data_IF_019869209133
#
_entry.id   IF_019869209133
#
_cell.length_a   1.000
_cell.length_b   1.000
_cell.length_c   1.000
_cell.angle_alpha   90.00
_cell.angle_beta   90.00
_cell.angle_gamma   90.00
#
_symmetry.space_group_name_H-M   'P 1'
#
loop_
_entity.id
_entity.type
_entity.pdbx_description
1 polymer ?
#
# COMPACT_ATOMS: atom_id res chain seq x y z
N UNK A 1 14.39 17.51 12.93
CA UNK A 1 14.53 18.51 12.18
C UNK A 1 14.49 17.96 10.87
N UNK A 2 13.83 18.63 10.15
CA UNK A 2 13.81 18.68 8.63
C UNK A 2 14.80 19.25 7.74
N UNK A 3 14.86 17.98 7.00
CA UNK A 3 15.99 18.58 5.87
C UNK A 3 14.88 19.52 4.61
N UNK A 4 15.99 20.59 4.37
CA UNK A 4 15.55 21.36 3.70
C UNK A 4 15.30 21.07 2.20
N UNK A 5 13.99 21.54 1.46
CA UNK A 5 13.83 21.05 0.05
C UNK A 5 15.14 20.96 -0.58
N UNK A 6 16.35 21.81 -0.71
CA UNK A 6 17.68 21.83 -1.48
C UNK A 6 18.46 20.80 -1.02
N UNK A 7 18.46 20.36 0.19
CA UNK A 7 19.44 19.14 0.66
C UNK A 7 18.72 17.81 -0.12
N UNK A 8 17.47 17.87 -0.09
CA UNK A 8 17.02 17.00 -0.67
C UNK A 8 16.68 16.40 -1.49
N UNK A 9 16.93 17.54 -2.92
CA UNK A 9 17.17 17.49 -3.95
C UNK A 9 18.34 17.37 -4.99
N UNK A 10 19.56 17.88 -3.77
CA UNK A 10 20.53 17.94 -3.86
C UNK A 10 20.72 16.16 -4.15
N UNK A 11 20.31 15.67 -2.99
CA UNK A 11 20.43 13.95 -2.65
C UNK A 11 19.83 13.34 -3.55
N UNK A 12 18.77 13.94 -4.15
CA UNK A 12 18.14 13.05 -4.93
C UNK A 12 18.85 13.05 -6.82
N UNK A 13 18.97 13.99 -6.49
CA UNK A 13 20.19 14.49 -8.16
C UNK A 13 21.35 12.98 -7.99
N UNK A 14 22.13 12.52 -6.66
CA UNK A 14 23.31 11.73 -6.73
C UNK A 14 22.72 10.24 -6.76
N UNK A 15 21.61 10.37 -6.22
CA UNK A 15 20.71 8.69 -6.18
C UNK A 15 20.59 8.29 -7.41
N UNK A 16 19.57 9.46 -8.31
CA UNK A 16 19.76 9.20 -10.19
C UNK A 16 20.92 9.17 -10.49
N UNK A 17 22.00 9.76 -10.37
CA UNK A 17 23.01 9.34 -10.84
C UNK A 17 23.60 8.13 -10.78
N UNK A 18 23.29 7.56 -9.43
CA UNK A 18 23.87 5.91 -9.21
C UNK A 18 23.10 5.01 -9.61
N UNK A 19 20.99 5.41 -9.91
CA UNK A 19 21.06 4.46 -10.07
C UNK A 19 20.69 4.35 -11.61
N UNK A 20 20.83 5.63 -12.81
CA UNK A 20 21.86 5.10 -13.83
C UNK A 20 22.56 4.57 -14.20
N UNK A 21 23.42 4.50 -13.03
CA UNK A 21 25.25 3.71 -13.31
C UNK A 21 24.56 2.39 -13.24
N UNK A 22 23.98 2.00 -11.74
CA UNK A 22 23.34 0.70 -11.70
C UNK A 22 22.54 0.41 -12.90
N UNK A 23 21.82 1.19 -13.64
CA UNK A 23 20.74 0.51 -14.90
C UNK A 23 22.09 0.17 -16.14
N UNK A 24 23.14 1.20 -16.28
CA UNK A 24 23.88 0.81 -17.56
C UNK A 24 24.97 -0.42 -17.32
N UNK A 25 25.08 -0.60 -15.73
CA UNK A 25 25.55 -1.69 -15.47
C UNK A 25 25.40 -2.96 -15.60
N UNK A 26 23.82 -2.77 -15.31
CA UNK A 26 22.64 -3.98 -15.43
C UNK A 26 22.98 -4.27 -16.92
N UNK A 27 22.44 -3.66 -17.80
CA UNK A 27 22.57 -3.49 -19.33
C UNK A 27 23.41 -4.12 -19.76
N UNK A 28 24.64 -3.72 -18.93
CA UNK A 28 25.81 -4.03 -19.71
C UNK A 28 26.46 -5.75 -19.48
N UNK A 29 25.68 -5.85 -18.52
CA UNK A 29 25.80 -7.45 -17.94
C UNK A 29 24.64 -8.63 -18.77
N UNK A 30 23.33 -7.34 -18.72
CA UNK A 30 22.28 -8.46 -19.74
C UNK A 30 22.84 -8.98 -21.02
N UNK A 31 23.63 -7.48 -22.02
CA UNK A 31 23.85 -7.81 -23.31
C UNK A 31 25.32 -9.04 -23.36
N UNK A 32 26.62 -8.34 -22.29
CA UNK A 32 27.38 -9.69 -22.03
C UNK A 32 26.78 -11.48 -22.11
N UNK A 33 25.43 -11.49 -20.86
CA UNK A 33 24.78 -12.74 -20.80
C UNK A 33 24.21 -13.05 -22.14
N UNK A 34 24.24 -12.41 -22.59
CA UNK A 34 23.09 -13.18 -24.42
C UNK A 34 24.16 -13.18 -25.30
N UNK A 35 25.15 -12.19 -25.25
CA UNK A 35 26.65 -12.83 -26.09
C UNK A 35 27.35 -13.77 -25.69
N UNK A 36 27.38 -14.34 -24.58
CA UNK A 36 28.29 -15.43 -23.89
C UNK A 36 27.38 -16.55 -24.05
N UNK A 37 26.10 -16.82 -23.87
CA UNK A 37 25.22 -18.18 -23.92
C UNK A 37 24.95 -18.21 -25.54
N UNK A 38 25.34 -17.25 -26.38
CA UNK A 38 25.16 -17.87 -27.85
C UNK A 38 26.60 -18.46 -27.79
N UNK A 39 27.71 -17.89 -27.22
CA UNK A 39 29.20 -18.67 -28.16
C UNK A 39 29.25 -19.99 -26.87
N UNK A 40 28.61 -19.82 -25.83
CA UNK A 40 29.00 -21.03 -24.57
C UNK A 40 27.78 -21.47 -23.86
N UNK A 41 27.60 -22.83 -24.49
CA UNK A 41 26.42 -23.62 -23.36
C UNK A 41 27.30 -25.10 -22.11
N UNK A 42 27.22 -24.49 -20.78
CA UNK A 42 27.85 -24.83 -20.14
C UNK A 42 27.28 -26.44 -20.12
N UNK A 43 28.03 -27.64 -20.16
CA UNK A 43 27.92 -29.16 -20.34
C UNK A 43 26.99 -29.15 -18.90
N UNK A 44 26.47 -30.36 -19.00
CA UNK A 44 25.58 -30.78 -18.09
C UNK A 44 26.17 -31.03 -17.14
N UNK A 45 27.24 -31.55 -16.84
CA UNK A 45 28.55 -31.98 -15.72
C UNK A 45 28.82 -30.36 -15.27
N UNK A 46 28.69 -29.61 -15.79
CA UNK A 46 29.55 -28.40 -15.22
C UNK A 46 28.32 -27.66 -14.33
N UNK A 47 27.06 -27.88 -14.87
CA UNK A 47 25.87 -27.25 -14.60
C UNK A 47 25.27 -28.23 -13.24
N UNK A 48 25.12 -29.06 -12.87
CA UNK A 48 25.35 -30.46 -12.14
C UNK A 48 26.25 -29.73 -10.94
N UNK A 49 27.47 -29.50 -11.53
CA UNK A 49 28.45 -29.29 -10.00
C UNK A 49 28.32 -27.73 -9.89
N UNK A 50 27.82 -26.45 -10.47
CA UNK A 50 27.90 -26.00 -9.93
C UNK A 50 26.20 -25.84 -9.56
N UNK A 51 25.15 -26.01 -9.72
CA UNK A 51 23.95 -26.53 -8.61
C UNK A 51 24.24 -26.88 -7.52
N UNK A 52 25.14 -28.23 -7.49
CA UNK A 52 25.41 -28.93 -6.06
C UNK A 52 26.42 -27.75 -5.51
N UNK A 53 27.20 -26.95 -5.91
CA UNK A 53 28.02 -26.23 -5.09
C UNK A 53 27.14 -25.26 -4.42
N UNK A 54 26.19 -24.71 -5.19
CA UNK A 54 25.17 -23.20 -4.66
C UNK A 54 24.68 -24.45 -3.36
N UNK A 55 24.42 -25.56 -3.58
CA UNK A 55 23.37 -26.45 -2.82
C UNK A 55 24.57 -26.49 -1.09
N UNK A 56 25.28 -26.77 -1.66
CA UNK A 56 26.34 -27.06 -0.32
C UNK A 56 26.91 -26.10 0.24
N UNK A 57 26.99 -24.88 0.05
CA UNK A 57 27.33 -23.31 -0.01
C UNK A 57 25.78 -22.65 1.00
N UNK A 58 25.04 -23.16 0.26
CA UNK A 58 23.65 -23.12 1.37
C UNK A 58 23.32 -23.81 2.64
N UNK A 59 23.84 -25.04 2.71
CA UNK A 59 23.66 -25.79 3.47
C UNK A 59 24.40 -25.36 4.76
N UNK A 60 26.16 -25.30 4.27
CA UNK A 60 27.20 -24.93 4.85
C UNK A 60 26.65 -23.61 5.73
N UNK A 61 26.04 -22.47 4.48
CA UNK A 61 25.56 -21.37 5.80
C UNK A 61 24.50 -21.35 6.85
N UNK A 62 23.83 -22.32 6.23
CA UNK A 62 22.68 -22.88 7.23
C UNK A 62 23.08 -23.63 8.61
N UNK A 63 24.10 -24.65 8.57
CA UNK A 63 24.58 -24.77 9.59
C UNK A 63 25.35 -23.71 10.42
N UNK A 64 26.21 -23.29 9.82
CA UNK A 64 26.65 -22.22 10.31
C UNK A 64 25.94 -21.45 11.16
N UNK A 65 25.23 -20.75 10.83
CA UNK A 65 23.85 -20.02 11.46
C UNK A 65 23.55 -21.02 12.75
N UNK A 66 23.08 -21.83 12.61
CA UNK A 66 22.17 -22.69 13.27
C UNK A 66 23.35 -23.06 14.92
N UNK A 67 24.71 -23.58 14.06
CA UNK A 67 25.62 -23.81 14.97
C UNK A 67 25.96 -21.98 16.01
N UNK A 68 26.12 -21.28 15.36
CA UNK A 68 26.15 -19.99 16.11
C UNK A 68 25.20 -19.46 16.90
N UNK A 69 24.07 -19.23 16.35
CA UNK A 69 22.99 -18.79 16.64
C UNK A 69 21.85 -19.53 17.77
N UNK A 70 22.02 -20.82 17.66
CA UNK A 70 21.06 -21.70 18.34
C UNK A 70 20.32 -22.08 17.62
N UNK A 71 19.54 -23.43 18.14
CA UNK A 71 18.62 -24.35 17.38
C UNK A 71 17.70 -23.21 16.10
N UNK A 72 17.12 -24.40 15.51
CA UNK A 72 15.80 -23.68 15.08
C UNK A 72 14.72 -23.20 15.60
N UNK A 73 14.01 -23.56 16.48
CA UNK A 73 13.23 -23.24 17.75
C UNK A 73 13.60 -22.00 18.28
N UNK A 74 15.42 -21.73 18.62
CA UNK A 74 15.50 -20.89 19.70
C UNK A 74 15.97 -19.14 18.37
N UNK A 75 15.79 -19.66 17.62
CA UNK A 75 16.22 -18.79 16.67
C UNK A 75 14.85 -18.47 16.07
N UNK A 76 13.60 -18.85 16.03
CA UNK A 76 12.27 -18.65 15.56
C UNK A 76 11.80 -17.57 16.88
N UNK A 77 11.90 -17.84 17.94
CA UNK A 77 11.74 -17.98 19.13
C UNK A 77 12.34 -15.95 19.59
N UNK A 78 13.72 -16.11 19.48
CA UNK A 78 14.34 -14.92 18.98
C UNK A 78 14.04 -14.05 18.10
N UNK A 79 13.81 -14.03 17.23
CA UNK A 79 13.22 -13.61 15.61
C UNK A 79 11.85 -13.20 15.84
N UNK A 80 10.81 -14.30 16.37
CA UNK A 80 9.87 -13.43 17.13
C UNK A 80 9.60 -12.63 18.01
N UNK A 81 10.04 -12.62 19.18
CA UNK A 81 10.78 -11.31 19.68
C UNK A 81 11.33 -10.12 19.25
N UNK A 82 12.13 -10.24 19.04
CA UNK A 82 12.67 -9.67 17.92
C UNK A 82 11.44 -8.40 16.90
N UNK A 83 11.00 -8.96 16.46
CA UNK A 83 10.06 -8.61 15.41
C UNK A 83 8.72 -8.01 16.12
N UNK A 84 8.18 -8.61 17.20
CA UNK A 84 7.25 -7.83 17.96
C UNK A 84 7.51 -6.45 19.34
N UNK A 85 8.70 -6.55 19.32
CA UNK A 85 9.26 -5.78 20.41
C UNK A 85 8.88 -3.91 19.77
N UNK A 86 8.81 -3.39 20.36
CA UNK A 86 8.69 -1.62 19.87
C UNK A 86 9.99 -1.43 19.10
N UNK A 87 9.26 -0.44 18.03
CA UNK A 87 10.61 0.16 17.44
C UNK A 87 12.29 0.55 17.43
N UNK A 88 12.78 0.40 17.78
CA UNK A 88 13.90 0.76 18.15
C UNK A 88 13.94 2.37 17.52
N UNK A 89 14.83 3.07 18.36
CA UNK A 89 15.19 4.10 18.70
C UNK A 89 16.31 4.07 18.30
N UNK A 90 16.81 4.72 16.60
CA UNK A 90 18.40 4.72 16.16
C UNK A 90 18.49 6.24 16.01
N UNK A 91 19.70 6.31 17.28
CA UNK A 91 20.28 7.89 16.83
C UNK A 91 21.94 7.64 16.72
N UNK A 92 21.90 7.71 15.42
CA UNK A 92 23.08 7.45 14.89
C UNK A 92 23.73 6.57 13.44
N UNK A 93 24.12 5.61 13.52
CA UNK A 93 25.06 5.16 12.87
C UNK A 93 23.48 4.08 11.81
N UNK A 94 23.56 4.41 10.43
CA UNK A 94 22.48 3.93 9.68
C UNK A 94 22.67 2.06 9.48
N UNK A 95 23.88 1.77 9.69
CA UNK A 95 24.38 0.61 9.82
C UNK A 95 23.42 0.18 10.58
N UNK A 96 23.24 0.29 11.81
CA UNK A 96 22.72 -0.25 12.96
C UNK A 96 21.30 -0.38 12.64
N UNK A 97 20.62 0.21 11.62
CA UNK A 97 19.23 -0.85 10.67
C UNK A 97 19.72 -1.86 9.94
N UNK A 98 20.76 -1.80 9.43
CA UNK A 98 20.70 -3.18 8.16
C UNK A 98 20.83 -4.19 9.07
N UNK A 99 20.83 -4.90 10.31
CA UNK A 99 20.86 -6.07 10.97
C UNK A 99 20.45 -6.27 11.79
N UNK A 100 19.16 -5.14 11.99
CA UNK A 100 18.11 -4.94 12.64
C UNK A 100 16.99 -5.71 12.03
N UNK A 101 16.30 -6.98 13.27
CA UNK A 101 14.93 -7.64 12.50
C UNK A 101 14.42 -7.22 13.09
N UNK A 102 13.69 -5.97 13.42
CA UNK A 102 12.47 -5.10 13.89
C UNK A 102 11.38 -5.42 13.46
N UNK A 103 10.29 -5.90 13.42
CA UNK A 103 8.82 -5.47 13.10
C UNK A 103 8.72 -4.04 12.67
N UNK A 104 9.23 -2.94 13.34
CA UNK A 104 8.68 -1.81 13.05
C UNK A 104 7.05 -1.65 13.12
N UNK A 105 6.68 -2.01 14.06
CA UNK A 105 5.35 -2.10 14.89
C UNK A 105 4.51 -2.37 13.73
N UNK A 106 4.70 -3.51 13.06
CA UNK A 106 3.89 -4.13 12.15
C UNK A 106 2.89 -5.52 12.78
N UNK A 107 3.60 -5.98 14.04
CA UNK A 107 2.89 -7.21 14.67
C UNK A 107 1.49 -6.49 15.53
N UNK A 108 1.55 -5.00 15.74
CA UNK A 108 0.21 -4.04 16.15
C UNK A 108 -0.63 -3.35 14.62
N UNK A 109 0.19 -3.23 13.54
CA UNK A 109 -0.78 -2.95 12.92
C UNK A 109 -1.93 -4.16 12.11
N UNK A 110 -0.85 -5.79 12.35
CA UNK A 110 -1.53 -6.62 11.97
C UNK A 110 -2.72 -7.40 13.21
N UNK A 111 -2.50 -6.96 14.08
CA UNK A 111 -3.12 -7.36 15.30
C UNK A 111 -4.32 -6.24 15.09
N UNK A 112 -4.38 -4.79 14.69
CA UNK A 112 -5.33 -3.68 14.81
C UNK A 112 -6.01 -4.59 13.36
N UNK A 113 -5.51 -5.20 12.32
CA UNK A 113 -6.45 -5.72 10.88
C UNK A 113 -7.48 -6.95 11.66
N UNK A 114 -6.44 -7.93 12.25
CA UNK A 114 -6.96 -8.85 13.00
C UNK A 114 -8.14 -8.64 13.83
N UNK A 115 -8.19 -7.87 14.31
CA UNK A 115 -9.52 -7.41 15.25
C UNK A 115 -10.43 -6.74 14.45
N UNK A 116 -10.05 -6.06 13.33
CA UNK A 116 -11.27 -5.47 12.83
C UNK A 116 -11.95 -6.78 11.62
N UNK A 117 -10.87 -7.46 11.27
CA UNK A 117 -12.04 -8.86 10.64
C UNK A 117 -12.45 -9.88 11.52
N UNK A 118 -12.23 -9.77 13.01
CA UNK A 118 -13.58 -10.84 14.22
C UNK A 118 -14.30 -9.90 14.62
N UNK A 119 -14.22 -8.77 14.34
CA UNK A 119 -15.49 -7.93 13.80
C UNK A 119 -16.28 -8.00 13.27
N UNK A 120 -15.91 -8.40 12.34
CA UNK A 120 -16.97 -8.28 10.38
C UNK A 120 -16.52 -9.51 10.07
N UNK A 121 -16.92 -10.89 10.49
CA UNK A 121 -16.05 -11.93 9.60
C UNK A 121 -16.38 -12.85 8.55
N UNK A 122 -17.37 -11.93 7.63
CA UNK A 122 -18.11 -12.79 6.80
C UNK A 122 -17.30 -11.74 5.69
N UNK A 123 -17.79 -10.20 5.65
CA UNK A 123 -18.02 -9.69 4.45
C UNK A 123 -16.58 -8.49 4.88
N UNK A 124 -16.13 -8.60 6.05
CA UNK A 124 -14.66 -7.30 6.07
C UNK A 124 -15.61 -6.36 6.73
N UNK A 125 -15.22 -5.18 7.03
CA UNK A 125 -15.21 -4.12 7.34
C UNK A 125 -15.29 -2.88 6.26
N UNK A 126 -15.37 -3.24 5.31
CA UNK A 126 -15.47 -2.79 3.90
C UNK A 126 -13.84 -1.96 3.26
N UNK A 127 -13.31 -1.64 2.20
CA UNK A 127 -12.92 -1.24 2.09
C UNK A 127 -12.23 -0.32 2.16
N UNK A 128 -11.18 0.16 2.31
CA UNK A 128 -10.51 1.42 2.68
C UNK A 128 -10.72 1.47 4.78
N UNK A 129 -11.30 0.28 4.93
CA UNK A 129 -11.90 0.70 7.00
C UNK A 129 -10.87 0.64 7.57
N UNK A 130 -9.59 0.16 7.27
CA UNK A 130 -8.13 -0.50 8.07
C UNK A 130 -7.90 1.17 8.56
N UNK A 131 -7.43 2.00 7.81
CA UNK A 131 -6.98 3.55 8.73
C UNK A 131 -8.23 3.96 9.72
N UNK A 132 -9.59 3.53 9.94
CA UNK A 132 -10.32 4.05 10.65
C UNK A 132 -10.30 3.16 11.91
N UNK A 133 -10.39 2.09 11.70
CA UNK A 133 -10.38 0.73 12.71
C UNK A 133 -8.98 1.10 13.52
N UNK A 134 -8.02 1.74 12.67
CA UNK A 134 -6.62 2.17 13.46
C UNK A 134 -6.75 3.19 14.38
N UNK A 135 -7.47 4.04 13.28
CA UNK A 135 -6.95 5.55 14.10
C UNK A 135 -8.11 5.61 15.03
N UNK A 136 -9.14 4.96 15.90
CA UNK A 136 -10.35 4.33 16.74
C UNK A 136 -9.13 3.80 17.73
N UNK A 137 -8.51 2.67 17.53
CA UNK A 137 -7.97 1.86 18.38
C UNK A 137 -6.29 1.85 18.75
N UNK A 138 -5.67 2.68 17.84
CA UNK A 138 -4.09 3.03 18.39
C UNK A 138 -3.86 3.35 19.54
N UNK A 139 -3.15 2.99 20.38
CA UNK A 139 -2.52 3.24 21.44
C UNK A 139 -1.24 4.75 21.32
N UNK A 140 -0.97 4.77 19.79
CA UNK A 140 0.03 5.65 19.35
C UNK A 140 -0.14 6.84 18.64
N UNK A 141 0.31 7.89 18.72
CA UNK A 141 -0.09 9.16 17.85
C UNK A 141 0.01 8.59 16.79
N UNK A 142 0.76 7.89 15.94
CA UNK A 142 0.96 7.34 14.66
C UNK A 142 -0.25 7.11 14.09
N UNK A 143 -0.56 7.81 12.64
CA UNK A 143 -1.25 8.03 11.33
C UNK A 143 -0.68 6.64 10.39
N UNK A 144 -1.43 5.51 10.61
CA UNK A 144 -1.32 5.00 9.55
C UNK A 144 -2.70 4.49 8.77
N UNK A 145 -2.14 4.32 7.47
CA UNK A 145 -3.72 3.90 6.31
C UNK A 145 -3.75 2.39 6.20
N UNK A 146 -2.98 1.79 6.26
CA UNK A 146 -2.79 0.46 5.63
C UNK A 146 -2.49 -0.58 6.59
N UNK A 147 -2.69 -1.82 6.60
CA UNK A 147 -1.87 -2.49 7.35
C UNK A 147 -0.39 -3.42 7.35
N UNK A 148 0.18 -2.41 6.69
CA UNK A 148 1.71 -3.15 5.97
C UNK A 148 1.78 -4.47 5.54
N UNK A 149 0.75 -5.15 4.90
CA UNK A 149 0.16 -6.75 4.31
C UNK A 149 -1.01 -6.54 3.42
N UNK A 150 -0.72 -7.39 2.38
CA UNK A 150 -2.05 -7.13 1.64
C UNK A 150 -2.98 -8.34 2.15
N UNK A 151 -2.23 -8.95 2.28
CA UNK A 151 -3.16 -10.38 2.69
C UNK A 151 -3.85 -10.04 4.03
N UNK A 152 -3.41 -9.80 5.27
CA UNK A 152 -3.98 -9.42 6.33
C UNK A 152 -5.21 -7.79 6.14
N UNK A 153 -4.79 -7.29 5.69
CA UNK A 153 -5.63 -6.15 5.32
C UNK A 153 -6.90 -6.26 4.90
N UNK A 154 -6.47 -7.40 3.20
CA UNK A 154 -7.75 -7.65 2.45
C UNK A 154 -8.70 -7.99 3.36
N UNK A 155 -8.39 -9.32 4.13
CA UNK A 155 -8.98 -10.14 5.43
C UNK A 155 -9.98 -9.08 6.14
N UNK A 156 -9.22 -8.36 6.72
CA UNK A 156 -10.03 -7.34 7.62
C UNK A 156 -10.83 -6.39 6.86
N UNK A 157 -10.33 -5.75 5.37
CA UNK A 157 -11.65 -5.20 5.15
C UNK A 157 -12.61 -5.83 3.55
N UNK A 158 -12.24 -6.99 2.90
CA UNK A 158 -13.48 -7.45 2.47
C UNK A 158 -13.10 -9.04 2.45
N UNK A 159 -13.10 -9.72 3.89
CA UNK A 159 -13.41 -10.68 4.59
C UNK A 159 -13.07 -11.98 3.80
N UNK A 160 -13.17 -13.35 4.34
CA UNK A 160 -12.64 -14.12 3.63
C UNK A 160 -12.39 -14.66 2.29
N UNK A 161 -14.21 -13.98 1.65
CA UNK A 161 -14.31 -14.16 0.22
C UNK A 161 -13.32 -13.08 -0.74
N UNK A 162 -12.94 -11.94 -0.41
CA UNK A 162 -11.95 -11.41 -1.04
C UNK A 162 -10.98 -11.62 -0.81
N UNK A 163 -10.22 -12.12 -0.04
CA UNK A 163 -9.18 -12.60 0.33
C UNK A 163 -8.93 -14.57 -0.54
N UNK A 164 -10.01 -14.64 -0.55
CA UNK A 164 -10.22 -15.83 -0.65
C UNK A 164 -10.40 -15.59 -2.60
N UNK A 165 -10.45 -14.34 -3.20
CA UNK A 165 -10.88 -14.20 -4.35
C UNK A 165 -8.86 -13.55 -4.97
N UNK A 166 -8.50 -12.73 -4.22
CA UNK A 166 -7.26 -12.31 -4.15
C UNK A 166 -6.26 -13.59 -4.28
N UNK A 167 -6.31 -14.25 -3.21
CA UNK A 167 -5.40 -15.28 -3.59
C UNK A 167 -5.32 -16.65 -4.54
N UNK A 168 -7.06 -16.26 -5.06
CA UNK A 168 -7.13 -17.54 -6.43
C UNK A 168 -6.54 -16.43 -7.90
N UNK A 169 -6.80 -15.63 -7.84
CA UNK A 169 -5.85 -14.53 -8.90
C UNK A 169 -4.52 -14.54 -8.67
N UNK A 170 -3.99 -14.43 -7.76
CA UNK A 170 -2.21 -14.55 -7.46
C UNK A 170 -1.78 -15.69 -7.35
N UNK A 171 -2.11 -17.22 -7.56
CA UNK A 171 -2.35 -18.48 -7.67
C UNK A 171 -2.04 -18.79 -9.19
N UNK A 172 -2.99 -18.19 -10.33
CA UNK A 172 -2.66 -18.32 -11.36
C UNK A 172 -1.56 -18.38 -12.02
N UNK A 173 -0.30 -17.39 -11.97
CA UNK A 173 1.05 -17.72 -12.65
C UNK A 173 1.69 -18.96 -12.05
N UNK A 174 1.49 -19.19 -10.52
CA UNK A 174 2.12 -20.19 -10.23
C UNK A 174 1.46 -21.41 -10.57
N UNK A 175 0.42 -21.38 -10.97
CA UNK A 175 -0.18 -22.82 -11.34
C UNK A 175 0.02 -23.00 -12.86
N UNK A 176 0.35 -21.81 -13.31
CA UNK A 176 0.78 -21.92 -14.90
C UNK A 176 2.26 -22.64 -15.02
N UNK A 177 2.91 -21.81 -14.01
CA UNK A 177 4.59 -22.25 -14.07
C UNK A 177 4.64 -23.80 -13.97
N UNK A 178 3.59 -24.90 -13.17
CA UNK A 178 4.08 -26.22 -13.54
C UNK A 178 3.51 -26.55 -15.08
N UNK A 179 2.65 -26.27 -16.05
CA UNK A 179 2.80 -26.11 -17.18
C UNK A 179 3.63 -26.30 -17.71
N UNK A 180 4.65 -25.22 -17.91
CA UNK A 180 5.51 -24.48 -18.53
C UNK A 180 6.43 -25.37 -18.89
N UNK A 181 7.17 -24.83 -20.23
CA UNK A 181 8.27 -25.29 -20.25
C UNK A 181 9.16 -24.64 -19.64
N UNK A 182 10.22 -25.44 -18.84
CA UNK A 182 11.21 -25.00 -17.69
C UNK A 182 12.20 -24.46 -18.55
N UNK A 183 12.36 -23.45 -19.01
CA UNK A 183 13.54 -22.62 -19.53
C UNK A 183 14.21 -21.68 -18.39
N UNK A 184 15.33 -21.37 -18.35
CA UNK A 184 16.24 -20.66 -17.42
C UNK A 184 14.88 -19.32 -16.93
N UNK A 185 14.55 -18.33 -17.86
CA UNK A 185 14.18 -16.85 -18.19
C UNK A 185 12.45 -17.57 -17.01
N UNK A 186 11.84 -18.53 -17.39
CA UNK A 186 10.82 -19.08 -16.76
C UNK A 186 10.69 -19.28 -15.27
N UNK A 187 12.06 -19.97 -14.62
CA UNK A 187 12.58 -20.30 -13.37
C UNK A 187 13.00 -18.44 -12.79
N UNK A 188 13.54 -17.53 -13.59
CA UNK A 188 13.57 -16.45 -13.10
C UNK A 188 12.62 -15.63 -12.79
N UNK A 189 11.43 -15.72 -13.88
CA UNK A 189 10.36 -15.07 -13.36
C UNK A 189 9.61 -15.35 -12.49
N UNK A 190 9.31 -17.08 -11.98
CA UNK A 190 8.82 -17.52 -10.56
C UNK A 190 9.36 -17.26 -9.73
N UNK A 191 10.83 -16.76 -9.65
CA UNK A 191 11.54 -16.50 -8.53
C UNK A 191 11.17 -14.92 -8.19
N UNK A 192 11.57 -14.09 -9.29
CA UNK A 192 10.47 -12.50 -8.95
C UNK A 192 9.57 -12.64 -8.80
N UNK A 193 8.28 -13.61 -8.87
CA UNK A 193 6.51 -13.16 -8.80
C UNK A 193 6.73 -13.97 -7.31
N UNK A 194 7.25 -15.02 -6.72
CA UNK A 194 7.27 -15.40 -5.26
C UNK A 194 7.90 -14.65 -4.87
N UNK A 195 8.74 -13.66 -5.18
CA UNK A 195 9.59 -12.63 -3.85
C UNK A 195 8.69 -11.74 -3.66
N UNK A 196 7.50 -10.78 -4.79
CA UNK A 196 6.64 -10.00 -4.79
C UNK A 196 5.56 -10.44 -4.17
N UNK A 197 4.87 -11.77 -4.40
CA UNK A 197 4.05 -12.38 -3.48
C UNK A 197 4.22 -12.35 -1.88
N UNK A 198 5.45 -12.80 -1.31
CA UNK A 198 5.60 -12.86 0.13
C UNK A 198 6.01 -11.35 0.33
N UNK A 199 6.77 -10.29 -0.50
CA UNK A 199 6.60 -8.93 0.21
C UNK A 199 5.39 -8.64 0.65
N UNK A 200 4.44 -8.56 -0.55
CA UNK A 200 3.44 -7.88 -0.55
C UNK A 200 2.69 -8.89 1.14
N UNK A 201 2.91 -9.96 1.32
CA UNK A 201 2.37 -10.09 2.64
C UNK A 201 3.16 -9.38 3.79
N UNK A 202 4.35 -8.27 4.04
CA UNK A 202 4.68 -8.26 5.20
C UNK A 202 4.78 -6.32 5.06
N UNK A 203 4.90 -5.58 3.44
CA UNK A 203 4.89 -4.78 3.00
C UNK A 203 3.74 -4.02 2.54
N UNK A 204 3.66 -2.49 2.17
CA UNK A 204 2.91 -1.79 1.65
C UNK A 204 2.64 -1.20 0.11
N UNK A 205 4.51 -2.12 -0.08
CA UNK A 205 5.13 -1.29 -1.38
C UNK A 205 4.35 -1.88 -2.54
N UNK A 206 3.23 -2.69 -2.37
CA UNK A 206 2.48 -3.20 -3.72
C UNK A 206 1.66 -2.16 -3.54
N UNK A 207 1.37 -1.30 -2.98
CA UNK A 207 0.62 0.24 -3.50
C UNK A 207 1.02 1.23 -4.38
N UNK A 208 2.86 0.92 -4.47
CA UNK A 208 3.81 1.27 -5.51
C UNK A 208 3.44 0.54 -6.48
N UNK A 209 2.56 1.65 -7.99
CA UNK A 209 2.47 0.65 -9.01
C UNK A 209 3.24 0.28 -9.89
N UNK A 210 4.69 0.97 -10.12
CA UNK A 210 5.96 0.43 -10.50
C UNK A 210 6.05 -1.17 -9.79
N UNK A 211 5.92 -1.04 -8.69
CA UNK A 211 6.77 -2.20 -7.47
C UNK A 211 5.00 -4.06 -8.14
N UNK A 212 4.37 -3.45 -8.06
CA UNK A 212 3.16 -3.98 -8.48
C UNK A 212 2.88 -4.31 -10.34
N UNK A 213 3.02 -3.53 -10.46
CA UNK A 213 3.31 -3.93 -12.27
C UNK A 213 4.65 -4.94 -12.80
N UNK A 214 5.75 -4.69 -12.00
CA UNK A 214 6.96 -5.86 -11.79
C UNK A 214 6.74 -6.67 -11.73
N UNK A 215 5.82 -7.03 -10.80
CA UNK A 215 5.39 -8.57 -9.85
C UNK A 215 4.64 -8.83 -11.37
N UNK A 216 3.46 -8.33 -11.24
CA UNK A 216 2.34 -8.63 -12.11
C UNK A 216 3.15 -9.28 -13.89
N UNK A 217 4.27 -8.56 -14.34
CA UNK A 217 4.60 -8.73 -15.79
C UNK A 217 5.06 -10.04 -15.53
N UNK A 218 6.08 -10.60 -14.34
CA UNK A 218 6.41 -11.94 -13.82
C UNK A 218 5.72 -12.72 -14.06
N UNK A 219 4.35 -12.49 -13.41
CA UNK A 219 3.71 -13.32 -13.59
C UNK A 219 2.62 -13.57 -14.59
N UNK A 220 2.46 -12.44 -15.62
CA UNK A 220 2.32 -12.76 -17.44
C UNK A 220 3.13 -13.70 -17.77
N UNK A 221 4.58 -12.94 -17.90
CA UNK A 221 5.24 -14.11 -18.24
C UNK A 221 5.28 -15.54 -17.77
N UNK A 222 5.18 -16.31 -17.00
CA UNK A 222 4.50 -17.71 -16.20
C UNK A 222 3.26 -17.93 -17.03
N UNK A 223 2.28 -17.22 -17.21
CA UNK A 223 1.04 -17.15 -17.73
C UNK A 223 1.56 -17.88 -19.66
N UNK A 224 2.07 -16.94 -20.27
CA UNK A 224 2.63 -17.22 -21.43
C UNK A 224 3.48 -18.16 -21.64
N UNK A 225 4.39 -18.26 -20.72
CA UNK A 225 5.02 -20.09 -21.14
C UNK A 225 4.66 -20.83 -20.92
N UNK A 226 3.26 -20.72 -20.50
CA UNK A 226 2.30 -22.09 -19.79
C UNK A 226 1.36 -22.04 -21.17
N UNK A 227 1.32 -21.85 -22.14
CA UNK A 227 0.62 -21.85 -23.61
C UNK A 227 1.31 -22.67 -24.49
N UNK A 228 0.82 -24.28 -24.63
CA UNK A 228 1.28 -25.12 -25.53
C UNK A 228 -0.18 -25.55 -26.20
N UNK A 229 0.43 -25.49 -27.94
CA UNK A 229 -1.19 -26.09 -28.26
C UNK A 229 -1.95 -24.94 -28.76
N UNK A 230 -3.47 -25.55 -29.50
CA UNK A 230 -4.56 -24.70 -30.13
C UNK A 230 -4.91 -24.06 -28.77
N UNK A 231 -4.90 -23.13 -28.08
CA UNK A 231 -5.61 -22.22 -26.78
C UNK A 231 -7.41 -22.71 -27.12
N UNK A 232 -8.08 -23.67 -26.18
CA UNK A 232 -9.51 -23.64 -26.29
C UNK A 232 -10.22 -21.98 -26.32
N UNK A 233 -10.31 -21.69 -27.36
CA UNK A 233 -11.32 -20.25 -27.39
C UNK A 233 -12.28 -20.54 -25.91
N UNK A 234 -12.31 -19.40 -25.41
CA UNK A 234 -13.07 -19.19 -24.56
C UNK A 234 -14.52 -18.87 -25.06
N UNK A 235 -16.13 -19.16 -24.78
CA UNK A 235 -16.82 -19.47 -25.36
C UNK A 235 -17.69 -17.86 -25.92
N UNK A 236 -18.16 -17.10 -26.75
CA UNK A 236 -18.39 -16.03 -27.31
C UNK A 236 -18.92 -15.22 -25.62
N UNK A 237 -19.73 -15.81 -25.16
CA UNK A 237 -20.83 -15.07 -24.23
C UNK A 237 -19.65 -14.96 -22.82
N UNK A 238 -18.80 -15.70 -22.70
CA UNK A 238 -17.33 -15.68 -21.52
C UNK A 238 -16.27 -14.70 -21.86
N UNK A 239 -16.16 -14.51 -23.18
CA UNK A 239 -15.37 -13.29 -24.13
C UNK A 239 -15.74 -12.09 -23.42
N UNK A 240 -17.34 -12.03 -24.35
CA UNK A 240 -18.75 -10.58 -23.98
C UNK A 240 -17.74 -10.33 -22.04
N UNK A 241 -18.47 -11.26 -21.26
CA UNK A 241 -18.38 -10.71 -20.09
C UNK A 241 -17.16 -10.78 -19.64
N UNK A 242 -16.06 -11.18 -19.73
CA UNK A 242 -14.88 -10.51 -19.72
C UNK A 242 -14.41 -9.37 -19.97
N UNK A 243 -14.70 -9.03 -20.76
CA UNK A 243 -14.48 -7.63 -22.04
C UNK A 243 -15.38 -6.40 -21.54
N UNK A 244 -16.65 -7.00 -21.02
CA UNK A 244 -17.78 -6.11 -20.17
C UNK A 244 -17.20 -5.48 -18.48
N UNK A 245 -16.95 -6.83 -17.94
CA UNK A 245 -15.87 -6.51 -16.48
C UNK A 245 -14.95 -5.69 -16.49
N UNK A 246 -13.65 -6.04 -17.61
CA UNK A 246 -12.58 -5.03 -17.56
C UNK A 246 -12.99 -3.77 -17.90
N UNK A 247 -13.69 -3.53 -19.01
CA UNK A 247 -14.86 -1.95 -19.37
C UNK A 247 -15.07 -1.18 -18.20
N UNK A 248 -15.80 -1.79 -17.26
CA UNK A 248 -16.24 -1.49 -16.45
C UNK A 248 -15.62 -1.19 -15.32
N UNK A 249 -14.39 -2.12 -14.82
CA UNK A 249 -13.35 -1.86 -14.34
C UNK A 249 -12.64 -0.68 -14.66
N UNK A 250 -12.07 -0.33 -16.04
CA UNK A 250 -11.43 0.86 -16.23
C UNK A 250 -12.01 2.03 -16.66
N UNK A 251 -13.52 1.83 -16.54
CA UNK A 251 -14.43 2.97 -16.17
C UNK A 251 -14.45 3.87 -14.75
N UNK A 252 -14.96 2.61 -13.77
CA UNK A 252 -14.44 2.90 -12.67
C UNK A 252 -13.17 3.98 -12.17
N UNK A 253 -11.82 2.79 -12.78
CA UNK A 253 -10.08 3.44 -12.44
C UNK A 253 -10.32 4.80 -13.37
N UNK A 254 -10.52 5.05 -14.33
CA UNK A 254 -10.87 6.25 -14.70
C UNK A 254 -11.54 7.35 -14.37
N UNK A 255 -12.60 6.96 -13.62
CA UNK A 255 -13.81 7.89 -13.22
C UNK A 255 -12.77 8.51 -11.73
N UNK A 256 -12.35 7.72 -11.07
CA UNK A 256 -11.39 7.59 -9.98
C UNK A 256 -10.51 8.42 -10.19
N UNK A 257 -9.22 8.38 -11.21
CA UNK A 257 -8.18 9.05 -11.83
C UNK A 257 -8.72 10.35 -12.16
N UNK A 258 -9.99 10.92 -12.59
CA UNK A 258 -10.22 12.24 -12.63
C UNK A 258 -10.65 12.62 -11.07
N UNK A 259 -11.23 12.55 -11.13
CA UNK A 259 -11.66 12.92 -9.77
C UNK A 259 -10.65 13.20 -8.46
N UNK A 260 -9.95 12.18 -8.44
CA UNK A 260 -8.99 12.20 -7.58
C UNK A 260 -7.87 13.53 -8.03
N UNK A 261 -7.48 13.54 -9.49
CA UNK A 261 -6.87 14.30 -9.42
C UNK A 261 -7.39 15.80 -9.95
N UNK A 262 -8.37 16.29 -9.62
CA UNK A 262 -9.36 17.11 -9.62
C UNK A 262 -9.33 17.64 -7.57
N UNK A 263 -9.32 17.16 -7.11
CA UNK A 263 -9.41 16.85 -5.64
C UNK A 263 -7.71 17.03 -5.03
N UNK A 264 -7.14 17.07 -6.08
CA UNK A 264 -5.54 17.42 -6.01
C UNK A 264 -5.45 18.25 -5.97
N UNK A 265 -5.93 18.80 -7.03
CA UNK A 265 -5.89 20.15 -7.17
C UNK A 265 -6.77 21.16 -6.86
N UNK A 266 -7.74 20.45 -6.01
CA UNK A 266 -8.35 21.45 -4.60
C UNK A 266 -7.41 21.74 -3.60
N UNK A 267 -6.95 20.77 -3.33
CA UNK A 267 -5.99 20.66 -2.23
C UNK A 267 -4.75 21.88 -2.25
N UNK A 268 -4.20 21.49 -3.64
CA UNK A 268 -3.29 22.41 -3.83
C UNK A 268 -3.39 23.90 -4.22
N UNK A 269 -4.66 24.28 -4.68
CA UNK A 269 -5.37 25.30 -4.22
C UNK A 269 -5.93 26.03 -3.30
N UNK A 270 -5.93 25.15 -1.69
CA UNK A 270 -6.44 25.51 -0.77
C UNK A 270 -5.25 25.99 -0.22
N UNK A 271 -3.72 25.13 -0.37
CA UNK A 271 -2.88 25.54 0.20
C UNK A 271 -1.62 26.53 -0.17
N UNK A 272 -2.68 27.21 -1.59
CA UNK A 272 -2.09 28.20 -2.01
C UNK A 272 -2.79 29.44 -1.98
N UNK A 273 -4.24 29.68 -1.23
CA UNK A 273 -4.84 30.23 -0.92
C UNK A 273 -5.75 30.85 -1.76
N UNK A 274 -5.77 30.13 -3.02
CA UNK A 274 -6.86 30.23 -4.18
C UNK A 274 -7.54 29.64 -4.20
N UNK A 275 -8.72 30.55 -3.10
CA UNK A 275 -9.65 29.76 -2.89
C UNK A 275 -11.12 29.54 -3.99
N UNK A 276 -11.58 30.36 -5.30
CA UNK A 276 -12.28 30.46 -6.37
C UNK A 276 -11.92 29.06 -7.06
N UNK A 277 -10.61 29.00 -7.52
CA UNK A 277 -9.97 27.62 -8.16
C UNK A 277 -10.47 26.57 -7.26
N UNK A 278 -9.74 26.65 -5.86
CA UNK A 278 -10.08 25.49 -5.52
C UNK A 278 -11.75 24.81 -5.33
N UNK A 279 -12.51 25.84 -4.98
CA UNK A 279 -13.64 25.50 -4.97
C UNK A 279 -14.52 24.99 -6.40
N UNK A 280 -14.12 25.32 -7.35
CA UNK A 280 -14.45 24.89 -8.40
C UNK A 280 -13.45 23.66 -9.16
N UNK A 281 -12.58 23.04 -8.69
CA UNK A 281 -11.60 21.89 -8.91
C UNK A 281 -12.67 21.19 -7.45
N UNK A 282 -12.74 21.49 -6.81
CA UNK A 282 -13.50 20.46 -5.29
C UNK A 282 -15.15 20.04 -6.43
N UNK A 283 -15.68 21.08 -6.67
CA UNK A 283 -16.90 20.70 -7.69
C UNK A 283 -17.11 19.91 -9.23
N UNK A 284 -15.51 19.77 -9.45
CA UNK A 284 -15.29 18.94 -10.54
C UNK A 284 -14.74 17.61 -10.10
N UNK A 285 -14.15 17.64 -9.08
CA UNK A 285 -14.16 16.11 -8.04
C UNK A 285 -15.62 15.70 -7.77
N UNK A 286 -16.19 16.19 -7.55
CA UNK A 286 -17.47 15.81 -7.06
C UNK A 286 -18.31 15.41 -8.03
N UNK A 287 -18.68 15.28 -9.30
CA UNK A 287 -18.80 15.05 -10.31
C UNK A 287 -18.47 13.90 -11.12
N UNK A 288 -17.58 13.44 -10.81
CA UNK A 288 -16.41 12.43 -11.10
C UNK A 288 -16.60 11.35 -9.65
N UNK A 289 -16.62 11.84 -8.45
CA UNK A 289 -16.85 10.95 -7.40
C UNK A 289 -17.72 10.93 -6.31
N UNK A 290 -19.52 11.19 -6.65
CA UNK A 290 -20.14 12.06 -5.94
C UNK A 290 -20.45 10.90 -4.92
N UNK A 291 -20.33 9.60 -4.93
CA UNK A 291 -19.92 8.66 -3.45
C UNK A 291 -18.91 9.43 -2.49
N UNK A 292 -18.11 10.11 -2.90
CA UNK A 292 -16.81 10.76 -1.87
C UNK A 292 -17.23 12.13 -1.35
N UNK A 293 -16.87 12.02 0.28
CA UNK A 293 -17.10 13.03 0.94
C UNK A 293 -15.79 13.97 1.14
N UNK A 294 -15.05 13.32 0.29
CA UNK A 294 -13.32 14.45 0.25
C UNK A 294 -13.68 15.86 -0.68
N UNK A 295 -14.36 15.54 -1.86
CA UNK A 295 -14.76 16.56 -2.35
C UNK A 295 -15.56 17.73 -1.58
N UNK A 296 -16.38 17.18 -1.05
CA UNK A 296 -17.63 18.29 0.09
C UNK A 296 -16.34 18.40 1.10
N UNK A 297 -15.45 18.32 1.52
CA UNK A 297 -14.28 18.55 2.30
C UNK A 297 -13.66 19.95 1.28
N UNK A 298 -13.02 19.52 0.53
CA UNK A 298 -12.02 20.38 -0.21
C UNK A 298 -12.69 21.79 -0.09
N UNK A 299 -14.53 21.46 -0.99
CA UNK A 299 -15.17 22.41 -1.23
C UNK A 299 -15.37 23.65 0.09
N UNK A 300 -15.54 22.70 1.12
CA UNK A 300 -15.85 23.45 2.85
C UNK A 300 -14.89 24.24 3.13
N UNK A 301 -13.29 23.77 3.02
CA UNK A 301 -12.44 24.28 3.40
C UNK A 301 -11.83 25.93 2.27
N UNK A 302 -12.28 25.34 0.95
CA UNK A 302 -12.27 26.45 0.19
C UNK A 302 -12.90 27.96 0.34
N UNK A 303 -14.86 27.32 0.70
CA UNK A 303 -15.38 28.59 0.75
C UNK A 303 -15.18 29.37 2.73
N UNK A 304 -14.74 28.26 3.03
CA UNK A 304 -13.92 29.34 4.68
C UNK A 304 -12.82 29.62 4.40
N UNK A 305 -12.42 29.63 3.54
CA UNK A 305 -10.64 30.39 2.94
C UNK A 305 -11.33 31.32 2.52
N UNK A 306 -12.61 31.76 1.80
CA UNK A 306 -13.33 32.68 1.28
C UNK A 306 -14.01 33.55 2.21
N UNK A 307 -14.05 33.04 3.29
CA UNK A 307 -15.11 34.00 4.12
C UNK A 307 -16.50 33.74 4.23
N UNK A 308 -16.90 32.26 3.36
CA UNK A 308 -18.09 32.11 3.07
C UNK A 308 -18.40 30.61 4.58
N UNK A 309 -18.16 31.09 5.32
CA UNK A 309 -18.47 29.85 6.66
C UNK A 309 -19.45 29.41 6.58
N UNK A 310 -20.91 30.47 6.16
CA UNK A 310 -22.36 29.33 5.96
C UNK A 310 -22.48 28.32 4.85
N UNK A 311 -22.25 28.90 3.94
CA UNK A 311 -21.77 27.66 2.90
C UNK A 311 -20.30 26.75 3.17
N UNK A 312 -18.95 26.94 4.03
CA UNK A 312 -18.79 26.13 4.47
C UNK A 312 -19.29 25.04 5.28
N UNK A 313 -19.84 25.77 5.70
CA UNK A 313 -20.81 24.55 7.03
C UNK A 313 -21.74 23.71 6.73
N UNK A 314 -22.57 24.47 5.48
CA UNK A 314 -23.03 23.63 4.47
C UNK A 314 -22.18 22.54 4.18
N UNK A 315 -21.47 22.81 3.71
CA UNK A 315 -20.50 21.88 2.41
C UNK A 315 -19.79 20.65 3.92
N UNK A 316 -19.34 20.88 4.74
CA UNK A 316 -19.10 20.07 5.76
C UNK A 316 -20.04 19.35 6.36
N UNK A 317 -21.44 19.64 6.62
CA UNK A 317 -22.50 18.87 6.63
C UNK A 317 -22.97 17.59 6.02
N UNK A 318 -22.49 18.26 4.40
CA UNK A 318 -22.79 17.46 3.39
C UNK A 318 -21.27 16.69 3.25
N UNK A 319 -20.72 16.80 3.60
CA UNK A 319 -19.57 15.83 4.09
C UNK A 319 -20.16 14.75 5.03
N UNK A 320 -20.36 15.05 6.30
CA UNK A 320 -20.30 14.25 7.05
C UNK A 320 -22.11 13.24 6.80
N UNK A 321 -22.56 14.07 5.69
CA UNK A 321 -23.98 12.99 5.76
C UNK A 321 -23.89 11.60 4.85
N UNK A 322 -22.35 11.93 3.84
CA UNK A 322 -21.95 10.92 2.88
C UNK A 322 -21.29 10.08 3.46
N UNK A 323 -20.08 10.68 4.48
CA UNK A 323 -19.75 9.65 4.97
C UNK A 323 -19.17 10.36 6.74
N UNK A 324 -20.52 9.61 7.66
CA UNK A 324 -19.93 9.80 9.12
C UNK A 324 -18.69 9.30 10.05
N UNK A 325 -17.72 8.43 9.29
CA UNK A 325 -16.95 7.78 9.64
C UNK A 325 -15.36 8.44 9.44
N UNK A 326 -15.41 9.79 8.88
CA UNK A 326 -14.20 10.43 8.68
C UNK A 326 -14.48 11.78 9.50
N UNK A 327 -13.40 11.50 10.53
CA UNK A 327 -12.94 12.56 11.75
C UNK A 327 -12.39 13.69 10.98
N UNK A 328 -12.21 13.58 9.88
CA UNK A 328 -11.52 14.97 9.31
C UNK A 328 -12.88 16.15 9.10
N UNK A 329 -13.81 15.33 8.55
CA UNK A 329 -15.44 16.21 7.88
C UNK A 329 -15.75 16.53 9.73
N UNK A 330 -16.01 15.98 10.66
CA UNK A 330 -15.97 15.99 12.19
C UNK A 330 -15.34 17.65 12.82
N UNK A 331 -13.87 17.31 12.70
CA UNK A 331 -13.23 18.87 12.67
C UNK A 331 -13.26 19.84 12.12
N UNK A 332 -13.08 19.86 11.02
CA UNK A 332 -13.76 21.02 10.14
C UNK A 332 -14.92 21.72 10.78
N UNK A 333 -16.26 20.86 10.57
CA UNK A 333 -17.40 21.51 11.22
C UNK A 333 -17.54 21.86 12.62
N UNK A 334 -16.60 21.56 13.51
CA UNK A 334 -16.25 21.86 14.79
C UNK A 334 -15.58 23.30 14.39
N UNK A 335 -14.57 23.22 13.58
CA UNK A 335 -13.63 24.25 13.58
C UNK A 335 -14.81 25.73 13.05
N UNK A 336 -15.67 25.34 12.00
CA UNK A 336 -16.79 26.11 11.57
C UNK A 336 -18.14 26.44 12.38
N UNK A 337 -18.64 25.62 12.74
CA UNK A 337 -19.86 25.88 13.77
C UNK A 337 -20.00 25.91 14.40
N UNK A 338 -20.79 26.45 15.06
CA UNK A 338 -20.83 26.83 16.94
C UNK A 338 -22.05 26.30 17.42
N UNK A 339 -22.19 26.44 18.54
CA UNK A 339 -23.03 26.14 19.53
C UNK A 339 -23.26 24.17 19.75
N UNK A 340 -24.37 23.75 19.79
CA UNK A 340 -24.66 22.30 19.70
C UNK A 340 -24.45 21.47 18.32
N UNK A 341 -24.21 22.58 16.95
CA UNK A 341 -23.47 21.36 15.95
C UNK A 341 -21.97 21.54 16.27
N UNK A 342 -21.24 22.92 16.71
CA UNK A 342 -19.99 22.11 16.77
C UNK A 342 -19.84 21.29 18.09
N UNK A 343 -20.64 21.42 19.30
CA UNK A 343 -20.63 20.13 20.62
C UNK A 343 -20.65 18.89 19.81
N UNK A 344 -21.69 18.12 18.87
CA UNK A 344 -21.55 17.59 18.31
C UNK A 344 -20.38 16.75 17.55
N UNK A 345 -19.66 17.77 16.80
CA UNK A 345 -18.74 17.42 16.28
C UNK A 345 -17.60 17.59 16.59
N UNK A 346 -17.22 18.22 17.97
CA UNK A 346 -16.21 17.88 18.46
C UNK A 346 -16.46 15.93 19.07
N UNK A 347 -18.06 15.76 19.76
CA UNK A 347 -17.56 14.40 20.30
C UNK A 347 -17.88 13.42 19.07
N UNK A 348 -17.73 13.38 17.92
CA UNK A 348 -17.78 12.66 16.82
C UNK A 348 -16.19 12.61 16.50
N UNK A 349 -15.87 13.27 15.83
CA UNK A 349 -14.44 13.71 15.73
C UNK A 349 -13.49 13.02 16.93
N UNK A 350 -13.61 12.93 18.25
CA UNK A 350 -13.07 12.66 19.05
C UNK A 350 -13.29 11.05 19.27
N UNK A 351 -14.43 10.92 19.19
CA UNK A 351 -14.48 8.88 19.20
C UNK A 351 -13.69 8.56 17.76
N UNK A 352 -13.84 9.16 16.90
CA UNK A 352 -13.49 8.64 15.52
C UNK A 352 -11.96 8.26 15.58
N UNK A 353 -11.63 9.68 15.74
CA UNK A 353 -9.78 9.72 16.13
C UNK A 353 -9.72 10.61 17.81
N UNK A 354 -9.11 9.88 18.91
CA UNK A 354 -9.13 10.49 20.26
C UNK A 354 -7.62 10.80 20.19
N UNK A 355 -6.65 10.28 19.50
CA UNK A 355 -5.39 10.63 19.58
C UNK A 355 -4.60 12.05 18.54
N UNK A 356 -5.67 12.59 18.24
CA UNK A 356 -5.10 13.72 17.08
C UNK A 356 -4.85 14.72 17.33
N UNK A 357 -3.92 15.47 16.99
CA UNK A 357 -3.68 17.04 18.06
C UNK A 357 -4.62 17.61 17.72
N UNK A 358 -5.42 17.95 16.60
CA UNK A 358 -6.15 19.14 16.22
C UNK A 358 -7.24 18.88 17.13
N UNK A 359 -7.88 17.61 17.08
CA UNK A 359 -9.04 16.89 17.41
C UNK A 359 -8.66 16.87 19.27
N UNK A 360 -7.76 16.19 19.96
CA UNK A 360 -7.70 16.91 21.33
C UNK A 360 -7.55 18.78 21.55
N UNK A 361 -7.01 19.47 20.67
CA UNK A 361 -7.28 21.07 20.78
C UNK A 361 -8.56 21.50 20.92
N UNK A 362 -9.92 20.74 20.26
CA UNK A 362 -10.87 21.37 19.96
C UNK A 362 -11.73 20.66 21.35
N UNK A 363 -11.04 19.34 21.49
CA UNK A 363 -11.97 19.00 22.79
C UNK A 363 -11.30 19.63 23.81
N UNK A 364 -9.75 20.03 24.70
CA UNK A 364 -9.74 20.95 25.46
C UNK A 364 -10.58 22.33 25.54
N UNK A 365 -10.49 23.08 23.93
CA UNK A 365 -11.05 24.72 23.95
C UNK A 365 -12.47 24.31 24.34
N UNK A 366 -13.15 23.15 24.48
CA UNK A 366 -14.87 23.17 24.49
C UNK A 366 -14.59 22.23 25.99
N UNK A 367 -13.77 22.07 26.96
CA UNK A 367 -13.94 21.90 28.20
C UNK A 367 -13.39 22.99 29.43
N UNK A 368 -12.42 24.16 28.64
CA UNK A 368 -12.13 25.17 29.18
C UNK A 368 -13.07 26.24 29.27
N UNK A 369 -14.03 26.45 28.24
CA UNK A 369 -15.09 27.21 28.32
C UNK A 369 -16.32 27.28 28.75
N UNK A 370 -16.38 26.57 30.14
CA UNK A 370 -17.90 26.21 30.76
C UNK A 370 -17.91 27.22 31.98
#
# INVERSE_FOLDING_TARGET
AGVSRVEAAASGHRLALLFFGLLAVQLVLALTFVLVERRARPGARLRRAYGGALLAMLVVAASFVFVRFGSPPELASKGYSAFTAPPPIIDGDLNDRLLNFSGNGRADLWSAAWESYREHELLGAGAGSYERHWLRTRETPLQVRDAHGLYVETLAELGPLGLGLLVAALAVPLVAFWRSNRTPIVAGALGAYAAFLAHAAVDWDWELSAVTLAGLLCGALLVLAARHGAAREPRAPVRGGVLLAGLAAAAVAFAGLLGNSALASAEDAVAEGRWESAASAAVRAERWMPWSARPWLALGQARLGAGDTPGAIASFEKAVAVDDGDWRAWSELAVAASGQTRSRAIRRATALNPLEASVRSLRSASAGGG
#
